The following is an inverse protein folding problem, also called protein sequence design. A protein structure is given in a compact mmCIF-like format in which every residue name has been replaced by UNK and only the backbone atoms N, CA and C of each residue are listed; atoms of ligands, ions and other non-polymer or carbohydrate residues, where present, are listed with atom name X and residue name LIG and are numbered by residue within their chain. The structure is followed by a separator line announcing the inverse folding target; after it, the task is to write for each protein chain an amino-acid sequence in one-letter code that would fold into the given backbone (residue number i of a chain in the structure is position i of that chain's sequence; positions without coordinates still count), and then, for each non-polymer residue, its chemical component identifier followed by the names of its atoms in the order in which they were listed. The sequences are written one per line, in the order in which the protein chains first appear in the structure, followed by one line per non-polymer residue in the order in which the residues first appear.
data_IF_548519682428
#
_entry.id   IF_548519682428
#
_cell.length_a   1.000
_cell.length_b   1.000
_cell.length_c   1.000
_cell.angle_alpha   90.00
_cell.angle_beta   90.00
_cell.angle_gamma   90.00
#
_symmetry.space_group_name_H-M   'P 1'
#
loop_
_entity.id
_entity.type
_entity.pdbx_description
1 polymer ?
#
# COMPACT_ATOMS: atom_id res chain seq x y z
N UNK A 1 8.08 13.70 -18.37
CA UNK A 1 8.76 13.07 -17.27
C UNK A 1 7.53 12.13 -16.57
N UNK A 2 7.41 11.05 -15.48
CA UNK A 2 6.68 10.44 -15.06
C UNK A 2 6.81 10.65 -13.72
N UNK A 3 7.79 11.58 -13.31
CA UNK A 3 7.79 11.90 -11.93
C UNK A 3 7.13 13.12 -11.93
N UNK A 4 6.60 12.61 -10.24
CA UNK A 4 5.52 14.33 -9.99
C UNK A 4 6.29 14.62 -8.47
N UNK A 5 6.64 15.55 -8.40
CA UNK A 5 7.36 16.13 -7.10
C UNK A 5 6.37 16.44 -5.91
N UNK A 6 4.77 16.66 -5.88
CA UNK A 6 4.07 16.74 -5.01
C UNK A 6 3.73 15.55 -4.87
N UNK A 7 3.61 14.29 -5.18
CA UNK A 7 3.06 13.31 -4.44
C UNK A 7 4.26 12.37 -3.97
N UNK A 8 5.87 13.47 -4.16
CA UNK A 8 6.97 12.42 -4.01
C UNK A 8 7.67 13.52 -2.42
N UNK A 9 7.16 14.25 -2.45
CA UNK A 9 7.67 15.24 -1.37
C UNK A 9 7.23 14.51 0.46
N UNK A 10 7.82 15.00 1.21
CA UNK A 10 6.92 15.13 2.95
C UNK A 10 6.97 16.68 3.00
N UNK A 11 7.11 17.93 2.18
CA UNK A 11 6.70 18.81 2.56
C UNK A 11 5.34 19.12 2.98
N UNK A 12 5.02 20.45 3.00
CA UNK A 12 3.44 20.83 3.36
C UNK A 12 2.95 21.24 2.21
N UNK A 13 3.75 20.97 1.17
CA UNK A 13 2.96 21.08 -0.37
C UNK A 13 2.43 19.40 -0.56
N UNK A 14 2.96 18.44 0.13
CA UNK A 14 2.30 17.04 -0.62
C UNK A 14 1.06 17.05 -0.49
N UNK A 15 0.52 16.14 -1.58
CA UNK A 15 -0.49 15.79 -2.30
C UNK A 15 -0.68 13.87 -1.83
N UNK A 16 -0.25 13.20 -1.62
CA UNK A 16 -0.29 12.17 -1.27
C UNK A 16 -0.68 11.87 -0.05
N UNK A 17 -2.16 11.29 -0.78
CA UNK A 17 -3.44 10.68 0.35
C UNK A 17 -2.80 9.54 1.11
N UNK A 18 -2.52 9.77 2.08
CA UNK A 18 -1.63 8.16 2.50
C UNK A 18 -2.91 7.24 3.73
N UNK A 19 -4.05 7.98 3.65
CA UNK A 19 -5.21 7.60 4.40
C UNK A 19 -5.68 6.27 3.43
N UNK A 20 -5.07 6.40 1.93
CA UNK A 20 -5.75 5.41 1.32
C UNK A 20 -4.39 4.14 1.52
N UNK A 21 -3.73 4.41 2.07
CA UNK A 21 -2.20 3.45 1.67
C UNK A 21 -3.08 2.01 2.65
N UNK A 22 -4.24 2.33 3.90
CA UNK A 22 -4.14 1.25 4.59
C UNK A 22 -4.87 0.45 4.54
N UNK A 23 -6.05 0.68 3.39
CA UNK A 23 -6.90 -0.34 2.21
C UNK A 23 -5.82 -0.84 1.54
N UNK A 24 -5.52 -0.31 0.98
CA UNK A 24 -4.23 -0.79 -0.30
C UNK A 24 -3.25 -1.85 0.19
N UNK A 25 -2.45 -1.96 1.39
CA UNK A 25 -1.66 -2.54 1.95
C UNK A 25 -2.45 -3.96 2.89
N UNK A 26 -3.62 -3.53 3.28
CA UNK A 26 -4.46 -4.63 3.56
C UNK A 26 -5.22 -5.48 2.23
N UNK A 27 -5.64 -5.10 1.21
CA UNK A 27 -6.15 -5.95 0.01
C UNK A 27 -4.77 -6.40 -0.98
N UNK A 28 -3.80 -5.72 -1.21
CA UNK A 28 -2.51 -6.45 -1.42
C UNK A 28 -1.51 -7.36 -0.93
N UNK A 29 -1.69 -7.33 0.63
CA UNK A 29 -1.41 -8.22 1.30
C UNK A 29 -2.12 -9.58 1.64
N UNK A 30 -3.25 -9.60 1.41
CA UNK A 30 -4.76 -10.56 1.69
C UNK A 30 -3.81 -11.75 1.18
N UNK A 31 -3.30 -11.80 -0.34
CA UNK A 31 -3.30 -12.91 -1.37
C UNK A 31 -2.19 -13.74 -0.50
N UNK A 32 -1.15 -13.39 0.01
CA UNK A 32 -0.26 -14.00 0.40
C UNK A 32 -0.21 -14.65 1.89
N UNK A 33 -0.96 -13.49 2.67
CA UNK A 33 -1.63 -14.22 4.07
C UNK A 33 -2.69 -15.65 4.02
N UNK A 34 -3.33 -15.60 2.94
CA UNK A 34 -4.30 -16.54 2.87
C UNK A 34 -3.31 -17.67 2.19
N UNK A 35 -2.66 -17.67 1.35
CA UNK A 35 -2.11 -18.80 1.14
C UNK A 35 -1.01 -19.12 1.61
N UNK A 36 -0.64 -18.70 2.75
CA UNK A 36 -0.01 -19.14 4.01
C UNK A 36 -0.89 -19.44 5.12
N UNK A 37 -1.89 -19.30 5.16
CA UNK A 37 -3.11 -19.83 6.32
C UNK A 37 -3.60 -21.38 5.88
N UNK A 38 -3.54 -21.26 4.39
CA UNK A 38 -3.89 -22.31 3.48
C UNK A 38 -3.35 -23.55 3.86
N UNK A 39 -1.69 -23.00 3.63
CA UNK A 39 -0.78 -24.20 3.42
C UNK A 39 -0.27 -24.45 4.89
N UNK A 40 -0.73 -24.05 6.32
CA UNK A 40 -0.28 -24.46 7.08
C UNK A 40 -2.09 -25.37 7.72
N UNK A 41 -2.91 -25.49 7.30
CA UNK A 41 -3.80 -26.40 7.87
C UNK A 41 -4.06 -27.76 6.90
N UNK A 42 -3.35 -27.57 5.57
CA UNK A 42 -2.92 -28.92 4.52
C UNK A 42 -1.88 -29.64 5.67
#
# INVERSE_FOLDING_TARGET
SLYDKQLSTYGIDSKFDQKCSAGFIEIWGLQSRIAYEVSKRA
#
